data_IF_485172531028
#
_entry.id   IF_485172531028
#
_cell.length_a   1.000
_cell.length_b   1.000
_cell.length_c   1.000
_cell.angle_alpha   90.00
_cell.angle_beta   90.00
_cell.angle_gamma   90.00
#
_symmetry.space_group_name_H-M   'P 1'
#
loop_
_entity.id
_entity.type
_entity.pdbx_description
1 polymer ?
#
# COMPACT_ATOMS: atom_id res chain seq x y z
N UNK A 1 0.31 22.48 -3.23
CA UNK A 1 1.39 21.80 -3.92
C UNK A 1 0.88 20.43 -2.84
N UNK A 2 1.31 19.22 -3.74
CA UNK A 2 1.54 18.23 -2.36
C UNK A 2 3.22 17.77 -2.09
N UNK A 3 3.06 18.21 -0.88
CA UNK A 3 4.76 17.80 -0.61
C UNK A 3 4.55 16.37 -0.29
N UNK A 4 5.74 15.81 -1.47
CA UNK A 4 5.90 14.52 -1.06
C UNK A 4 6.12 13.98 0.22
N UNK A 5 5.87 12.70 0.13
CA UNK A 5 6.38 12.22 1.83
C UNK A 5 6.89 11.02 1.76
N UNK A 6 7.73 10.70 2.89
CA UNK A 6 8.55 9.10 3.00
C UNK A 6 7.25 8.12 4.30
N UNK A 7 6.78 7.19 4.06
CA UNK A 7 5.73 6.64 4.84
C UNK A 7 5.94 5.03 4.71
N UNK A 8 5.84 4.43 5.51
CA UNK A 8 5.80 2.72 5.79
C UNK A 8 4.37 2.14 5.97
N UNK A 9 4.20 1.65 4.98
CA UNK A 9 2.44 0.84 5.04
C UNK A 9 2.79 -0.83 4.91
N UNK A 10 1.00 -1.40 5.39
CA UNK A 10 1.54 -2.80 4.64
C UNK A 10 1.15 -2.76 2.89
N UNK A 11 1.77 -3.96 2.90
CA UNK A 11 1.62 -3.97 1.16
C UNK A 11 1.41 -5.60 0.76
N UNK A 12 0.46 -6.37 0.35
CA UNK A 12 0.44 -7.61 0.10
C UNK A 12 0.00 -7.79 -1.61
N UNK A 13 1.08 -7.62 -2.72
CA UNK A 13 0.66 -7.94 -3.45
C UNK A 13 2.12 -8.89 -4.42
N UNK A 14 1.66 -9.53 -5.07
CA UNK A 14 2.01 -10.21 -6.07
C UNK A 14 2.28 -10.07 -7.36
N UNK A 15 1.52 -9.05 -8.22
CA UNK A 15 1.54 -8.51 -9.52
C UNK A 15 1.81 -6.89 -8.69
N UNK A 16 2.03 -6.26 -10.40
CA UNK A 16 2.66 -4.98 -10.54
C UNK A 16 1.97 -4.27 -11.76
N UNK A 17 1.47 -3.15 -11.36
CA UNK A 17 1.29 -2.35 -12.40
C UNK A 17 2.51 -1.63 -13.49
N UNK A 18 2.50 -2.50 -14.56
CA UNK A 18 3.95 -2.33 -15.55
C UNK A 18 3.33 -1.46 -16.32
N UNK A 19 2.21 -0.78 -17.17
CA UNK A 19 1.57 0.18 -18.05
C UNK A 19 0.70 1.31 -17.00
N UNK A 20 0.83 2.56 -17.15
CA UNK A 20 0.31 3.30 -16.69
C UNK A 20 -0.89 3.69 -17.92
N UNK A 21 -2.40 4.01 -17.28
CA UNK A 21 -3.19 4.93 -18.20
C UNK A 21 -2.41 6.17 -18.71
N UNK A 22 -3.45 6.45 -19.72
CA UNK A 22 -2.89 7.54 -20.65
C UNK A 22 -3.81 8.59 -19.35
N UNK A 23 -2.51 9.31 -19.57
CA UNK A 23 -3.00 10.91 -18.53
C UNK A 23 -3.13 10.44 -17.25
N UNK A 24 -2.41 9.33 -16.70
CA UNK A 24 -2.66 9.18 -15.05
C UNK A 24 -1.40 9.94 -14.94
N UNK A 25 -1.64 10.01 -13.12
CA UNK A 25 -0.73 10.59 -12.15
C UNK A 25 -0.30 9.95 -11.33
N UNK A 26 0.96 9.88 -11.06
CA UNK A 26 1.60 8.71 -10.19
C UNK A 26 1.06 9.49 -9.18
N UNK A 27 0.96 8.36 -7.77
CA UNK A 27 0.87 9.10 -6.81
C UNK A 27 1.77 8.84 -5.64
N UNK A 28 2.42 7.54 -6.15
CA UNK A 28 3.22 6.81 -4.41
C UNK A 28 4.02 5.62 -5.38
N UNK A 29 5.21 5.23 -4.78
CA UNK A 29 6.10 4.59 -5.61
C UNK A 29 7.25 3.84 -4.34
N UNK A 30 7.60 2.89 -4.94
CA UNK A 30 8.96 2.40 -3.81
C UNK A 30 9.81 1.51 -4.89
N UNK A 31 11.15 1.10 -3.70
CA UNK A 31 11.81 0.47 -4.22
C UNK A 31 12.15 -0.62 -5.50
N UNK A 32 10.71 -1.06 -5.14
CA UNK A 32 10.52 -2.46 -5.94
C UNK A 32 9.28 -2.71 -6.61
N UNK A 33 8.35 -1.30 -6.62
CA UNK A 33 7.25 -1.45 -7.42
C UNK A 33 7.14 0.26 -8.02
N UNK A 34 7.35 0.45 -9.19
CA UNK A 34 7.06 1.84 -9.51
C UNK A 34 5.98 2.58 -9.38
N UNK A 35 4.72 2.11 -9.66
CA UNK A 35 3.09 2.23 -8.97
C UNK A 35 3.09 1.62 -7.86
N UNK A 36 2.55 2.42 -6.88
CA UNK A 36 2.27 1.97 -6.12
C UNK A 36 0.93 2.92 -5.32
N UNK A 37 0.77 4.04 -6.41
CA UNK A 37 -0.59 4.34 -5.96
C UNK A 37 -0.54 5.48 -7.55
N UNK A 38 -2.11 5.45 -8.41
CA UNK A 38 -2.16 5.97 -9.70
C UNK A 38 -3.85 6.92 -9.16
N UNK A 39 -3.99 8.28 -10.22
CA UNK A 39 -4.97 8.91 -10.38
C UNK A 39 -4.82 8.74 -11.83
N UNK A 40 -6.45 8.84 -12.13
CA UNK A 40 -6.86 8.71 -13.90
C UNK A 40 -8.02 8.86 -13.99
N UNK A 41 -8.45 9.09 -15.07
CA UNK A 41 -9.82 8.94 -15.44
C UNK A 41 -10.35 8.02 -16.33
N UNK A 42 -11.22 7.39 -16.21
CA UNK A 42 -12.16 6.06 -16.99
C UNK A 42 -13.62 7.09 -17.33
N UNK A 43 -13.57 7.68 -18.44
CA UNK A 43 -14.91 8.32 -18.83
C UNK A 43 -14.94 9.53 -18.47
N UNK A 44 -16.13 9.66 -17.80
CA UNK A 44 -15.97 10.51 -16.71
C UNK A 44 -16.02 9.92 -15.01
N UNK A 45 -15.60 9.40 -14.94
CA UNK A 45 -15.39 8.87 -13.67
C UNK A 45 -13.80 9.19 -13.56
N UNK A 46 -13.38 9.64 -11.88
CA UNK A 46 -12.31 9.35 -11.40
C UNK A 46 -11.34 8.62 -10.57
N UNK A 47 -10.49 8.00 -11.15
CA UNK A 47 -10.26 6.53 -10.45
C UNK A 47 -9.01 7.36 -9.64
N UNK A 48 -8.61 6.45 -8.30
CA UNK A 48 -7.59 6.33 -7.32
C UNK A 48 -7.43 5.38 -6.91
N UNK A 49 -6.13 4.51 -7.37
CA UNK A 49 -6.00 2.89 -7.30
C UNK A 49 -4.73 2.78 -6.00
N UNK A 50 -4.44 2.01 -5.57
CA UNK A 50 -3.47 2.01 -4.29
C UNK A 50 -2.99 0.77 -4.12
N UNK A 51 -1.38 0.44 -4.59
CA UNK A 51 -1.40 -1.30 -4.09
C UNK A 51 -1.15 -1.69 -2.64
N UNK A 52 -0.63 -0.89 -1.65
CA UNK A 52 -0.96 -0.48 -0.57
C UNK A 52 -2.20 -0.44 0.40
N UNK A 53 -1.92 -1.07 1.42
CA UNK A 53 -3.11 -0.88 2.58
C UNK A 53 -2.95 -0.23 3.68
N UNK A 54 -3.76 0.89 3.71
CA UNK A 54 -3.16 2.07 4.67
C UNK A 54 -4.80 1.49 6.09
N UNK A 55 -5.32 0.61 5.33
CA UNK A 55 -6.89 -0.13 6.57
C UNK A 55 -6.31 -0.30 7.41
N UNK A 56 -4.91 -1.41 6.81
CA UNK A 56 -4.52 -2.97 7.43
C UNK A 56 -3.14 -2.23 8.84
N UNK A 57 -3.56 -2.79 10.39
CA UNK A 57 -2.51 -2.46 10.93
C UNK A 57 -0.97 -3.44 10.91
N UNK A 58 0.13 -2.90 11.38
CA UNK A 58 1.38 -3.76 10.83
C UNK A 58 0.74 -4.73 11.93
N UNK A 59 -0.15 -4.84 13.20
CA UNK A 59 -0.52 -5.99 13.98
C UNK A 59 -1.22 -7.10 13.35
N UNK A 60 -2.19 -6.97 12.75
CA UNK A 60 -3.40 -7.28 11.63
C UNK A 60 -1.92 -8.04 10.51
N UNK A 61 -1.44 -7.23 9.90
CA UNK A 61 -0.38 -7.87 9.29
C UNK A 61 0.39 -9.16 9.80
N UNK A 62 0.69 -9.29 10.59
CA UNK A 62 1.72 -9.67 11.42
C UNK A 62 0.48 -11.47 11.54
N UNK A 63 -0.65 -11.10 12.12
CA UNK A 63 -1.66 -11.95 12.16
C UNK A 63 -1.58 -12.70 10.56
N UNK A 64 -1.72 -12.26 9.77
CA UNK A 64 -2.04 -12.44 8.82
C UNK A 64 -1.20 -13.97 7.97
N UNK A 65 0.31 -13.14 8.27
CA UNK A 65 1.61 -13.79 7.86
C UNK A 65 1.05 -15.04 8.71
N UNK A 66 1.47 -14.92 10.23
CA UNK A 66 1.15 -16.45 10.63
C UNK A 66 -0.36 -17.12 10.33
N UNK A 67 -1.18 -16.80 9.88
CA UNK A 67 -2.48 -17.25 9.23
C UNK A 67 -2.20 -18.23 8.09
N UNK A 68 -1.23 -17.68 7.07
CA UNK A 68 -0.84 -18.06 5.58
C UNK A 68 -0.04 -18.59 5.69
N UNK A 69 1.30 -18.81 6.71
CA UNK A 69 2.45 -19.25 6.90
C UNK A 69 2.43 -20.53 5.74
N UNK A 70 1.84 -21.76 6.04
CA UNK A 70 1.58 -23.25 5.25
C UNK A 70 1.91 -22.17 3.50
N UNK A 71 0.53 -21.41 2.91
CA UNK A 71 0.56 -20.97 1.62
C UNK A 71 1.95 -19.58 1.54
N UNK A 72 2.50 -18.92 1.94
CA UNK A 72 3.39 -18.31 1.56
C UNK A 72 4.60 -19.47 1.57
N UNK A 73 4.92 -19.94 2.21
CA UNK A 73 6.08 -21.07 2.09
C UNK A 73 5.91 -22.05 0.85
N UNK A 74 4.74 -22.73 0.22
CA UNK A 74 3.75 -23.30 -0.94
C UNK A 74 4.47 -22.68 -2.18
N UNK A 75 3.77 -20.99 -1.98
CA UNK A 75 4.11 -20.28 -3.09
C UNK A 75 5.49 -19.63 -3.36
N UNK A 76 5.94 -19.88 -2.37
CA UNK A 76 7.90 -19.37 -2.31
C UNK A 76 8.12 -18.24 -2.20
N UNK A 77 6.80 -17.74 -1.54
CA UNK A 77 6.92 -16.13 -0.77
C UNK A 77 8.04 -15.92 -0.24
N UNK A 78 8.75 -17.01 0.85
CA UNK A 78 9.58 -17.12 1.58
C UNK A 78 10.07 -18.36 1.59
N UNK A 79 11.79 -18.60 1.90
CA UNK A 79 11.99 -19.84 1.35
C UNK A 79 11.98 -20.54 2.53
N UNK A 80 11.79 -20.50 3.86
CA UNK A 80 11.30 -20.70 4.51
C UNK A 80 10.98 -20.06 5.97
N UNK A 81 10.60 -21.29 7.30
CA UNK A 81 10.41 -20.36 8.59
C UNK A 81 11.23 -19.44 8.92
N UNK A 82 12.27 -19.63 8.95
CA UNK A 82 13.53 -18.53 9.43
C UNK A 82 13.20 -17.43 8.49
N UNK A 83 12.64 -17.31 7.62
CA UNK A 83 12.78 -16.06 6.58
C UNK A 83 11.57 -15.38 6.93
N UNK A 84 10.55 -15.80 7.15
CA UNK A 84 9.23 -15.57 7.88
C UNK A 84 9.45 -14.77 9.13
N UNK A 85 10.34 -15.04 10.27
CA UNK A 85 10.46 -14.52 11.73
C UNK A 85 11.46 -13.78 11.27
N UNK A 86 12.35 -13.49 10.51
CA UNK A 86 13.20 -12.27 10.40
C UNK A 86 12.20 -11.34 9.41
N UNK A 87 11.38 -11.89 8.94
CA UNK A 87 10.63 -10.77 8.29
C UNK A 87 9.33 -9.67 8.93
N UNK A 88 8.76 -10.91 9.86
CA UNK A 88 7.67 -10.64 11.12
C UNK A 88 8.41 -9.87 12.26
N UNK A 89 9.51 -10.22 12.92
CA UNK A 89 10.64 -9.23 13.49
C UNK A 89 10.71 -7.50 13.13
N UNK A 90 11.06 -7.82 11.57
CA UNK A 90 11.04 -5.92 11.14
C UNK A 90 9.76 -5.83 10.86
N UNK A 91 8.91 -6.35 11.12
CA UNK A 91 7.33 -5.52 11.12
C UNK A 91 7.03 -4.92 12.18
N UNK A 92 7.27 -6.08 13.17
CA UNK A 92 7.57 -5.42 14.77
C UNK A 92 8.19 -4.37 15.00
N UNK A 93 8.73 -4.45 14.27
CA UNK A 93 9.99 -3.26 15.11
C UNK A 93 9.48 -2.19 14.21
N UNK A 94 8.96 -1.69 13.26
CA UNK A 94 8.23 -0.77 12.25
C UNK A 94 6.98 -0.73 13.11
N UNK A 95 6.07 -1.26 13.84
CA UNK A 95 4.98 -0.72 14.48
C UNK A 95 5.65 0.30 15.79
N UNK A 96 6.82 0.45 16.06
CA UNK A 96 7.23 1.79 17.27
C UNK A 96 7.48 3.24 16.64
N UNK A 97 7.27 2.55 15.21
CA UNK A 97 7.95 3.79 14.53
C UNK A 97 6.76 4.54 13.74
N UNK A 98 5.40 3.80 13.28
CA UNK A 98 4.79 3.56 12.39
C UNK A 98 4.00 4.95 12.98
N UNK A 99 3.62 5.99 11.83
CA UNK A 99 2.39 6.86 11.64
C UNK A 99 1.44 7.00 11.08
N UNK A 100 0.31 6.20 11.27
CA UNK A 100 -1.14 6.21 10.91
C UNK A 100 -1.23 7.40 9.71
N UNK A 101 -1.42 8.94 10.36
CA UNK A 101 -1.71 9.81 9.87
C UNK A 101 -1.24 9.82 8.05
N UNK A 102 -0.06 9.10 8.37
CA UNK A 102 0.98 9.48 6.96
C UNK A 102 0.38 8.18 5.75
N UNK A 103 0.04 7.07 6.74
CA UNK A 103 -0.37 6.13 5.35
C UNK A 103 -1.30 6.58 5.22
N UNK A 104 -2.32 7.00 5.57
CA UNK A 104 -4.04 7.62 5.53
C UNK A 104 -3.92 8.72 4.89
N UNK A 105 -2.72 9.27 4.36
CA UNK A 105 -3.04 10.26 3.86
C UNK A 105 -3.44 10.39 2.08
N UNK A 106 -3.36 9.72 1.71
CA UNK A 106 -4.06 8.86 0.05
C UNK A 106 -5.31 9.55 0.16
N UNK A 107 -6.07 8.66 1.52
CA UNK A 107 -7.51 8.40 1.84
C UNK A 107 -8.06 9.33 1.89
N UNK A 108 -7.14 10.63 2.66
CA UNK A 108 -7.81 11.73 3.42
C UNK A 108 -7.87 13.16 2.26
N UNK A 109 -7.33 12.68 1.18
CA UNK A 109 -6.77 13.51 0.42
C UNK A 109 -7.79 13.07 -1.06
N UNK A 110 -8.26 11.90 -1.08
CA UNK A 110 -8.89 11.67 -1.91
C UNK A 110 -10.60 11.33 -1.75
N UNK A 111 -10.78 11.36 -0.45
CA UNK A 111 -12.15 12.28 0.32
C UNK A 111 -12.41 13.53 0.09
N UNK A 112 -10.94 14.36 0.19
CA UNK A 112 -11.28 15.99 0.40
C UNK A 112 -11.23 15.99 -1.21
N UNK A 113 -10.86 15.55 -2.41
CA UNK A 113 -11.09 15.57 -3.94
C UNK A 113 -13.03 15.50 -3.79
N UNK A 114 -12.91 14.53 -3.20
CA UNK A 114 -14.76 14.02 -3.79
C UNK A 114 -15.55 14.93 -3.29
N UNK A 115 -15.51 15.31 -2.36
CA UNK A 115 -15.64 16.57 -1.82
C UNK A 115 -15.90 18.03 -2.40
N UNK A 116 -15.01 18.52 -2.61
CA UNK A 116 -15.00 19.42 -3.80
C UNK A 116 -15.27 19.49 -4.99
N UNK A 117 -15.28 18.31 -5.24
CA UNK A 117 -16.06 17.87 -7.07
C UNK A 117 -17.36 17.86 -6.70
N UNK A 118 -18.11 16.83 -5.70
CA UNK A 118 -19.26 16.90 -5.51
C UNK A 118 -20.29 18.02 -4.69
N UNK A 119 -19.57 19.32 -3.78
CA UNK A 119 -19.98 20.34 -3.12
C UNK A 119 -20.53 19.45 -1.90
N UNK A 120 -20.13 18.18 -1.56
CA UNK A 120 -20.51 18.16 -0.30
C UNK A 120 -19.78 18.58 0.89
#
# INVERSE_FOLDING_TARGET
>A
MYKRQIFNTPVFNFDEVVTLPTNSILLASNSINKVMGVSFKAGISNIWGIQYHPEISYEKMVSLIHFRTERLLNNKAFKDQNEIDNHVKIIEDEIKISKLDARMRELENWLKFINLELNI
#
